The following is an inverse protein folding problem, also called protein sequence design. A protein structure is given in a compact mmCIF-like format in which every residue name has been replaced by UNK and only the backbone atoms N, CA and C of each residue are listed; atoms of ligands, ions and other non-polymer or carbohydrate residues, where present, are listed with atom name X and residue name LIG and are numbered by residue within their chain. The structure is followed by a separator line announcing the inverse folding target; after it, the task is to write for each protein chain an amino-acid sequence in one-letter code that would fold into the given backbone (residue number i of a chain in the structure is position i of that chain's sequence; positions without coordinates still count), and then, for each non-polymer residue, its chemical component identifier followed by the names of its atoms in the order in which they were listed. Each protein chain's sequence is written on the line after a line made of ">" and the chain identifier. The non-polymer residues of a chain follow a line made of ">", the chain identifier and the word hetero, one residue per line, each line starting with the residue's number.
data_IF_990097765572
#
_entry.id   IF_990097765572
#
_cell.length_a   1.000
_cell.length_b   1.000
_cell.length_c   1.000
_cell.angle_alpha   90.00
_cell.angle_beta   90.00
_cell.angle_gamma   90.00
#
_symmetry.space_group_name_H-M   'P 1'
#
loop_
_entity.id
_entity.type
_entity.pdbx_description
1 polymer ?
#
# COMPACT_ATOMS: atom_id res chain seq x y z
N UNK A 1 1.77 -1.89 6.71
CA UNK A 1 2.65 -2.16 5.98
C UNK A 1 2.18 -3.88 6.01
N UNK A 2 2.10 -4.80 4.63
CA UNK A 2 1.41 -6.04 4.62
C UNK A 2 2.25 -7.16 3.85
N UNK A 3 2.48 -8.47 4.27
CA UNK A 3 3.03 -9.23 3.12
C UNK A 3 2.24 -9.73 2.41
N UNK A 4 2.63 -10.23 1.07
CA UNK A 4 1.85 -10.75 -0.28
C UNK A 4 2.65 -12.38 -0.46
N UNK A 5 2.15 -13.51 0.05
CA UNK A 5 2.89 -14.78 -0.35
C UNK A 5 2.73 -15.43 -1.76
N UNK A 6 3.42 -15.52 -2.67
CA UNK A 6 3.02 -15.81 -3.94
C UNK A 6 3.17 -16.99 -4.05
N UNK A 7 1.65 -18.03 -4.11
CA UNK A 7 1.05 -19.67 -4.28
C UNK A 7 1.11 -20.01 -5.53
N UNK A 8 1.67 -21.04 -6.21
CA UNK A 8 1.42 -21.88 -7.21
C UNK A 8 -0.48 -22.65 -6.94
N UNK A 9 -0.36 -22.94 -8.52
CA UNK A 9 -2.08 -23.32 -8.20
C UNK A 9 -2.34 -24.60 -6.82
N UNK A 10 -1.41 -25.08 -6.93
CA UNK A 10 -1.64 -26.25 -5.67
C UNK A 10 -1.48 -25.44 -4.47
N UNK A 11 -1.34 -24.09 -4.37
CA UNK A 11 -1.49 -23.85 -3.13
C UNK A 11 0.00 -23.62 -1.89
N UNK A 12 1.10 -24.03 -3.12
CA UNK A 12 2.53 -23.82 -2.38
C UNK A 12 3.00 -22.28 -2.23
N UNK A 13 3.77 -22.33 -1.55
CA UNK A 13 4.58 -20.83 -1.49
C UNK A 13 5.35 -21.10 -3.02
N UNK A 14 5.77 -20.02 -3.60
CA UNK A 14 6.65 -20.00 -4.34
C UNK A 14 7.87 -19.63 -3.27
N UNK A 15 9.07 -20.40 -3.74
CA UNK A 15 10.43 -20.06 -3.19
C UNK A 15 11.38 -19.12 -3.57
N UNK A 16 10.79 -18.64 -4.84
CA UNK A 16 11.60 -17.21 -5.76
C UNK A 16 10.67 -16.23 -6.51
N UNK A 17 11.25 -15.16 -6.12
CA UNK A 17 10.50 -13.67 -6.91
C UNK A 17 10.29 -13.58 -8.03
N UNK A 18 10.07 -12.34 -8.83
CA UNK A 18 10.27 -11.93 -10.08
C UNK A 18 8.54 -12.06 -10.40
N UNK A 19 7.32 -12.00 -9.71
CA UNK A 19 5.89 -12.15 -10.10
C UNK A 19 5.82 -10.92 -10.50
N UNK A 20 5.24 -10.06 -11.34
CA UNK A 20 4.68 -8.92 -11.69
C UNK A 20 3.52 -8.69 -11.20
N UNK A 21 4.01 -8.22 -9.22
CA UNK A 21 2.43 -7.91 -8.38
C UNK A 21 2.35 -5.99 -8.93
N UNK A 22 1.28 -6.15 -9.10
CA UNK A 22 0.41 -4.77 -9.23
C UNK A 22 -0.42 -4.39 -7.90
N UNK A 23 -0.12 -3.57 -7.10
CA UNK A 23 -1.29 -2.79 -6.20
C UNK A 23 -1.21 -1.07 -6.11
N UNK A 24 -2.58 -0.96 -6.08
CA UNK A 24 -3.44 0.14 -6.12
C UNK A 24 -4.65 0.47 -5.32
N UNK A 25 -4.01 1.36 -4.35
CA UNK A 25 -5.15 1.87 -3.33
C UNK A 25 -5.99 3.00 -3.77
N UNK A 26 -7.34 3.16 -3.68
CA UNK A 26 -8.11 3.85 -4.19
C UNK A 26 -8.64 4.55 -3.55
N UNK A 27 -8.61 6.15 -3.22
CA UNK A 27 -9.48 7.09 -2.27
C UNK A 27 -8.99 7.94 -1.39
N UNK A 28 -9.61 8.59 -0.61
CA UNK A 28 -10.57 8.13 0.07
C UNK A 28 -11.89 8.67 -0.97
N UNK A 29 -13.17 7.78 -0.87
CA UNK A 29 -14.59 8.16 -1.55
C UNK A 29 -14.96 9.33 -0.73
N UNK A 30 -16.10 9.74 -1.53
CA UNK A 30 -16.31 9.61 -2.99
C UNK A 30 -15.61 10.28 -3.96
N UNK A 31 -14.68 11.07 -3.65
CA UNK A 31 -13.51 11.36 -4.79
C UNK A 31 -11.80 10.49 -4.48
N UNK A 32 -11.97 9.21 -4.90
CA UNK A 32 -10.97 8.76 -5.38
C UNK A 32 -9.75 9.03 -5.63
N UNK A 33 -8.83 9.09 -5.29
CA UNK A 33 -7.12 9.34 -5.92
C UNK A 33 -6.51 7.79 -6.11
N UNK A 34 -6.22 7.80 -6.84
CA UNK A 34 -5.74 6.32 -7.08
C UNK A 34 -3.88 6.49 -6.64
N UNK A 35 -3.57 5.80 -5.29
CA UNK A 35 -1.94 5.72 -5.02
C UNK A 35 -1.91 4.76 -5.38
N UNK A 36 -0.40 4.49 -5.91
CA UNK A 36 0.19 3.60 -6.35
C UNK A 36 1.42 2.96 -4.98
N UNK A 37 0.90 1.37 -4.67
CA UNK A 37 1.59 1.12 -3.84
C UNK A 37 2.84 0.13 -4.00
N UNK A 38 4.00 0.54 -2.64
CA UNK A 38 5.32 0.34 -3.66
C UNK A 38 4.64 -1.70 -2.88
N UNK A 39 5.10 -1.96 -4.03
CA UNK A 39 5.31 -3.55 -3.70
C UNK A 39 6.88 -4.18 -3.85
N UNK A 40 7.38 -4.40 -2.95
CA UNK A 40 8.97 -4.60 -2.79
C UNK A 40 9.04 -6.42 -2.65
N UNK A 41 9.93 -6.61 -3.81
CA UNK A 41 10.23 -8.61 -3.73
C UNK A 41 11.37 -8.58 -2.56
N UNK A 42 11.17 -10.11 -1.98
CA UNK A 42 12.33 -10.52 -0.93
C UNK A 42 12.93 -11.31 -1.66
N UNK A 43 12.53 -11.73 -2.90
CA UNK A 43 13.45 -12.65 -3.79
C UNK A 43 12.72 -14.40 -3.17
N UNK A 44 12.08 -14.63 -2.19
CA UNK A 44 11.98 -15.79 -1.31
C UNK A 44 10.14 -16.01 -1.23
N UNK A 45 9.41 -15.38 -2.41
CA UNK A 45 8.27 -15.84 -2.99
C UNK A 45 7.40 -14.87 -1.92
N UNK A 46 7.82 -13.77 -1.13
CA UNK A 46 7.33 -13.16 -0.18
C UNK A 46 7.65 -11.83 -0.94
N UNK A 47 6.37 -11.13 -0.96
CA UNK A 47 6.74 -9.55 -1.33
C UNK A 47 5.93 -8.39 -0.21
N UNK A 48 6.32 -7.39 0.17
CA UNK A 48 6.30 -6.40 1.06
C UNK A 48 5.69 -5.44 0.78
N UNK A 49 4.47 -5.23 1.01
CA UNK A 49 3.35 -3.89 0.03
C UNK A 49 3.30 -3.23 1.29
N UNK A 50 3.84 -1.29 0.88
CA UNK A 50 4.05 -0.33 2.25
C UNK A 50 2.62 0.52 1.65
N UNK A 51 1.81 0.60 2.01
CA UNK A 51 0.86 1.84 1.64
C UNK A 51 0.87 2.80 2.66
N UNK A 52 0.58 3.96 2.43
CA UNK A 52 1.01 5.62 3.03
C UNK A 52 -0.16 6.40 2.68
N UNK A 53 -1.53 6.26 3.31
CA UNK A 53 -2.82 7.02 2.94
C UNK A 53 -2.33 8.28 3.93
N UNK A 54 -2.51 9.56 3.07
CA UNK A 54 -2.52 10.89 3.80
C UNK A 54 -3.74 11.23 4.63
N UNK A 55 -4.92 10.77 3.79
CA UNK A 55 -6.41 11.15 4.27
C UNK A 55 -7.01 10.02 5.12
N UNK A 56 -7.62 10.51 6.26
CA UNK A 56 -8.78 9.66 6.73
C UNK A 56 -10.03 9.20 5.78
N UNK A 57 -10.52 8.33 5.51
CA UNK A 57 -11.86 7.46 4.90
C UNK A 57 -11.86 5.65 4.18
N UNK A 58 -12.42 6.28 3.49
CA UNK A 58 -12.63 4.81 2.80
C UNK A 58 -11.58 4.39 1.62
N UNK A 59 -11.16 3.58 1.37
CA UNK A 59 -10.37 3.19 0.68
C UNK A 59 -10.79 1.69 0.20
N UNK A 60 -10.06 1.54 -0.90
CA UNK A 60 -9.69 0.47 -2.15
C UNK A 60 -8.75 -0.03 -2.68
N UNK A 61 -8.22 -1.69 -1.60
CA UNK A 61 -7.49 -1.72 -2.61
C UNK A 61 -7.27 -2.91 -3.36
N UNK A 62 -6.98 -2.66 -4.48
CA UNK A 62 -6.42 -3.54 -5.51
C UNK A 62 -5.39 -4.16 -5.72
N UNK A 63 -5.39 -5.28 -5.66
CA UNK A 63 -3.97 -5.89 -5.38
C UNK A 63 -4.19 -7.44 -6.56
N UNK A 64 -3.20 -7.83 -7.88
CA UNK A 64 -3.08 -8.08 -8.94
C UNK A 64 -2.18 -8.61 -9.20
N UNK A 65 -1.94 -10.21 -9.29
CA UNK A 65 -1.16 -10.49 -10.03
C UNK A 65 -1.02 -11.22 -11.55
N UNK A 66 0.01 -10.72 -12.08
CA UNK A 66 0.01 -11.17 -13.75
C UNK A 66 -1.53 -10.30 -14.32
N UNK A 67 -2.48 -9.21 -13.80
CA UNK A 67 -3.27 -8.55 -14.32
C UNK A 67 -4.71 -9.60 -13.72
N UNK A 68 -4.26 -10.66 -12.91
CA UNK A 68 -5.12 -11.41 -12.22
C UNK A 68 -5.66 -10.68 -10.77
N UNK A 69 -6.83 -10.45 -10.16
CA UNK A 69 -7.40 -10.65 -9.01
C UNK A 69 -6.61 -11.57 -8.10
N UNK A 70 -6.31 -11.09 -7.37
CA UNK A 70 -5.90 -12.21 -5.85
C UNK A 70 -7.09 -12.24 -4.89
N UNK A 71 -7.02 -13.28 -4.63
CA UNK A 71 -7.89 -13.82 -3.01
C UNK A 71 -8.30 -12.89 -2.51
N UNK A 72 -9.48 -11.87 -1.95
CA UNK A 72 -10.05 -11.20 -1.21
C UNK A 72 -9.47 -9.73 -2.01
N UNK A 73 -9.37 -9.45 -3.31
CA UNK A 73 -9.27 -8.38 -4.00
C UNK A 73 -10.50 -8.19 -4.87
N UNK A 74 -11.01 -6.81 -4.90
CA UNK A 74 -10.44 -5.89 -4.21
C UNK A 74 -11.32 -5.72 -2.71
N UNK A 75 -10.05 -5.31 -1.91
CA UNK A 75 -10.24 -5.59 -0.58
C UNK A 75 -11.12 -3.79 -0.01
N UNK A 76 -12.06 -3.58 0.99
CA UNK A 76 -12.63 -2.55 1.27
C UNK A 76 -11.89 -2.45 2.70
N UNK A 77 -11.06 -0.98 2.66
CA UNK A 77 -10.13 -0.55 4.33
C UNK A 77 -10.81 0.28 4.44
N UNK A 78 -11.14 0.94 5.49
CA UNK A 78 -11.57 2.45 6.11
C UNK A 78 -10.06 2.69 7.34
N UNK A 79 -9.32 3.99 6.68
CA UNK A 79 -8.04 4.18 6.87
C UNK A 79 -8.75 5.47 7.77
N UNK A 80 -8.73 5.13 9.39
CA UNK A 80 -9.03 6.18 10.64
C UNK A 80 -8.12 7.17 10.55
N UNK A 81 -8.77 8.24 11.49
CA UNK A 81 -7.51 9.45 11.29
C UNK A 81 -6.89 9.07 12.25
N UNK A 82 -5.59 8.48 12.14
CA UNK A 82 -4.72 8.82 13.61
C UNK A 82 -4.31 9.86 13.91
N UNK A 83 -4.37 9.56 15.29
CA UNK A 83 -4.01 11.03 16.26
C UNK A 83 -2.70 11.49 15.49
N UNK A 84 -2.51 12.67 15.42
CA UNK A 84 -0.98 13.21 14.80
C UNK A 84 -0.65 13.00 15.93
N UNK A 85 0.94 12.23 15.95
CA UNK A 85 1.62 12.13 16.77
C UNK A 85 2.95 13.66 16.56
N UNK A 86 2.92 14.38 17.02
CA UNK A 86 3.63 15.37 16.96
C UNK A 86 4.97 15.52 17.00
N UNK A 87 5.57 14.28 17.38
CA UNK A 87 7.18 14.15 17.22
C UNK A 87 7.61 13.84 16.30
N UNK A 88 6.66 13.15 15.14
CA UNK A 88 6.81 12.56 13.89
C UNK A 88 6.74 13.31 12.82
N UNK A 89 5.68 14.78 12.99
CA UNK A 89 5.52 15.58 12.30
C UNK A 89 7.04 16.46 11.82
N UNK A 90 7.11 16.45 10.09
CA UNK A 90 7.93 17.18 9.72
C UNK A 90 7.64 18.44 9.17
N UNK A 91 7.41 19.55 9.33
CA UNK A 91 7.48 20.95 8.64
C UNK A 91 8.39 20.85 7.61
N UNK A 92 7.85 21.52 6.04
CA UNK A 92 9.11 21.85 4.94
C UNK A 92 8.04 22.55 4.22
N UNK A 93 9.10 23.79 4.32
CA UNK A 93 8.65 25.19 3.56
C UNK A 93 9.53 26.05 3.00
N UNK A 94 9.88 26.30 2.50
CA UNK A 94 10.95 27.29 1.59
C UNK A 94 11.29 28.59 2.91
N UNK A 95 10.06 28.99 3.29
CA UNK A 95 10.10 30.04 4.60
C UNK A 95 10.33 29.50 6.01
N UNK A 96 10.53 28.38 6.49
CA UNK A 96 11.26 27.66 7.56
C UNK A 96 12.38 28.32 7.85
N UNK A 97 12.81 29.12 7.14
CA UNK A 97 14.18 29.96 7.17
C UNK A 97 14.25 31.16 7.78
N UNK A 98 14.11 31.43 9.11
CA UNK A 98 14.00 33.26 9.60
C UNK A 98 13.11 33.21 10.58
N UNK A 99 13.50 33.40 11.89
CA UNK A 99 12.83 34.12 13.20
C UNK A 99 13.69 34.66 14.19
N UNK A 100 14.67 35.38 14.05
CA UNK A 100 15.80 36.19 15.23
C UNK A 100 15.53 35.32 16.20
#
# INVERSE_FOLDING_TARGET
>A
VFDLVARDRYGNQQLFGGEPWTATLTGPLPQPVSLLVRVEDGGDGIYRCAVAPQLAGEYVLALTLRDCHVRRSPLRMTVAPAEAHPPSCTAVGGGLRGGK
#
